data_IF_353988108306
#
_entry.id   IF_353988108306
#
_cell.length_a   1.000
_cell.length_b   1.000
_cell.length_c   1.000
_cell.angle_alpha   90.00
_cell.angle_beta   90.00
_cell.angle_gamma   90.00
#
_symmetry.space_group_name_H-M   'P 1'
#
loop_
_entity.id
_entity.type
_entity.pdbx_description
1 polymer ?
#
# COMPACT_ATOMS: atom_id res chain seq x y z
N UNK A 1 16.02 -8.46 -12.62
CA UNK A 1 15.42 -7.59 -12.93
C UNK A 1 16.02 -7.13 -14.24
N UNK A 2 16.38 -7.62 -15.10
CA UNK A 2 16.59 -7.10 -16.45
C UNK A 2 15.84 -7.45 -17.34
N UNK A 3 14.58 -7.29 -17.42
CA UNK A 3 12.89 -7.78 -17.63
C UNK A 3 12.25 -6.32 -18.13
N UNK A 4 11.74 -6.23 -18.75
CA UNK A 4 10.52 -5.45 -19.28
C UNK A 4 11.04 -4.27 -19.43
N UNK A 5 10.41 -2.98 -18.50
CA UNK A 5 11.40 -1.93 -18.43
C UNK A 5 13.25 -1.56 -18.08
N UNK A 6 13.14 -2.58 -17.28
CA UNK A 6 14.82 -2.61 -16.90
C UNK A 6 15.97 -3.61 -17.83
N UNK A 7 15.68 -4.28 -19.23
CA UNK A 7 16.55 -5.07 -19.73
C UNK A 7 17.34 -3.94 -19.96
N UNK A 8 16.71 -2.38 -20.70
CA UNK A 8 18.22 -1.86 -21.29
C UNK A 8 17.81 -0.07 -21.10
N UNK A 9 18.72 0.75 -20.96
CA UNK A 9 18.30 2.14 -20.65
C UNK A 9 17.52 2.32 -21.71
N UNK A 10 16.44 3.00 -21.36
CA UNK A 10 15.41 4.09 -22.30
C UNK A 10 14.46 5.03 -21.97
N UNK A 11 14.03 5.55 -22.46
CA UNK A 11 12.90 6.75 -22.15
C UNK A 11 11.52 6.19 -22.20
N UNK A 12 10.66 6.52 -21.88
CA UNK A 12 9.05 5.54 -21.56
C UNK A 12 8.14 6.56 -21.02
N UNK A 13 6.77 6.72 -21.88
CA UNK A 13 5.69 7.69 -21.30
C UNK A 13 5.36 7.61 -20.05
N UNK A 14 4.78 7.89 -19.20
CA UNK A 14 4.41 8.07 -18.22
C UNK A 14 3.03 8.47 -17.89
N UNK A 15 2.06 7.47 -16.79
CA UNK A 15 0.80 8.23 -16.50
C UNK A 15 0.87 7.79 -14.88
N UNK A 16 1.21 8.60 -13.90
CA UNK A 16 1.36 8.75 -12.64
C UNK A 16 -0.11 8.94 -11.60
N UNK A 17 -0.56 8.05 -10.78
CA UNK A 17 -1.40 9.00 -10.05
C UNK A 17 -1.49 8.49 -8.66
N UNK A 18 -1.46 9.74 -8.16
CA UNK A 18 -1.41 9.74 -6.31
C UNK A 18 -2.60 9.42 -5.98
N UNK A 19 -2.86 8.96 -4.92
CA UNK A 19 -3.90 8.32 -3.48
C UNK A 19 -4.10 8.36 -2.80
N UNK A 20 -4.35 8.88 -1.63
CA UNK A 20 -4.90 8.46 -0.45
C UNK A 20 -5.80 7.28 0.11
N UNK A 21 -5.26 6.57 0.91
CA UNK A 21 -5.96 5.33 1.51
C UNK A 21 -7.17 5.67 2.31
N UNK A 22 -8.42 6.79 2.22
CA UNK A 22 -9.09 6.97 3.30
C UNK A 22 -10.39 7.23 2.67
N UNK A 23 -11.49 6.53 3.94
CA UNK A 23 -12.91 5.71 3.00
C UNK A 23 -13.49 7.16 3.16
N UNK A 24 -13.11 8.65 3.12
CA UNK A 24 -13.90 9.67 3.13
C UNK A 24 -13.07 10.64 2.42
N UNK A 25 -13.17 11.87 1.88
CA UNK A 25 -12.72 13.06 1.70
C UNK A 25 -12.46 13.62 2.72
N UNK A 26 -11.36 13.84 2.88
CA UNK A 26 -10.50 14.66 4.14
C UNK A 26 -9.04 15.69 3.61
N UNK A 27 -9.21 16.89 4.47
CA UNK A 27 -8.04 18.00 4.05
C UNK A 27 -6.98 17.11 3.78
N UNK A 28 -5.71 17.85 2.74
CA UNK A 28 -4.67 17.26 2.75
C UNK A 28 -3.67 17.33 4.05
N UNK A 29 -3.36 17.85 5.15
CA UNK A 29 -2.83 17.94 6.03
C UNK A 29 -3.06 16.75 7.19
N UNK A 30 -4.47 16.15 6.83
CA UNK A 30 -4.32 15.14 7.48
C UNK A 30 -3.74 13.51 7.18
N UNK A 31 -2.75 13.34 8.06
CA UNK A 31 -1.98 12.18 8.05
C UNK A 31 -2.82 11.12 7.30
N UNK A 32 -2.29 9.92 6.62
CA UNK A 32 -3.08 8.97 5.96
C UNK A 32 -2.32 7.94 5.20
N UNK A 33 -1.98 6.82 4.86
CA UNK A 33 -1.40 5.97 3.74
C UNK A 33 -1.35 6.30 2.31
N UNK A 34 -0.88 6.93 1.83
CA UNK A 34 -0.52 7.67 0.35
C UNK A 34 -0.14 6.24 -0.45
N UNK A 35 -0.58 6.15 -1.96
CA UNK A 35 -0.50 5.38 -2.51
C UNK A 35 -0.07 6.04 -3.87
N UNK A 36 1.12 5.38 -4.71
CA UNK A 36 1.13 5.65 -6.15
C UNK A 36 0.84 4.77 -7.23
N UNK A 37 0.29 4.69 -8.00
CA UNK A 37 0.03 3.71 -9.66
C UNK A 37 0.68 5.04 -10.65
N UNK A 38 1.38 3.37 -11.40
CA UNK A 38 2.43 4.55 -12.58
C UNK A 38 1.68 3.44 -13.65
N UNK A 39 1.33 3.97 -15.16
CA UNK A 39 1.39 3.29 -15.67
C UNK A 39 2.47 3.46 -16.85
N UNK A 40 3.59 2.83 -17.71
CA UNK A 40 4.67 3.18 -17.87
C UNK A 40 4.36 2.22 -19.52
N UNK A 41 4.32 3.33 -20.50
CA UNK A 41 3.85 2.57 -21.83
C UNK A 41 5.05 2.50 -23.10
N UNK A 42 4.57 1.59 -24.12
CA UNK A 42 6.28 1.11 -24.65
C UNK A 42 7.23 0.60 -24.16
N UNK A 43 6.77 -0.30 -23.49
CA UNK A 43 7.62 -1.27 -22.70
C UNK A 43 7.37 -2.88 -23.33
N UNK A 44 8.02 -3.20 -23.82
CA UNK A 44 8.10 -4.28 -24.83
C UNK A 44 8.92 -5.66 -23.88
N UNK A 45 9.10 -6.90 -24.24
CA UNK A 45 10.01 -8.24 -23.60
C UNK A 45 9.26 -8.59 -22.38
N UNK A 46 9.76 -9.74 -22.03
CA UNK A 46 9.27 -10.20 -20.74
C UNK A 46 9.10 -9.47 -19.66
N UNK A 47 7.71 -10.29 -18.91
CA UNK A 47 7.10 -9.75 -18.43
C UNK A 47 5.97 -10.31 -17.09
N UNK A 48 5.64 -10.44 -15.79
CA UNK A 48 5.36 -11.44 -14.84
C UNK A 48 3.84 -11.61 -15.71
N UNK A 49 2.80 -10.59 -15.88
CA UNK A 49 1.93 -11.08 -16.89
C UNK A 49 1.62 -9.87 -17.40
N UNK A 50 0.30 -9.84 -18.18
CA UNK A 50 0.33 -9.24 -19.32
C UNK A 50 1.41 -8.94 -20.66
N UNK A 51 2.03 -10.31 -21.10
CA UNK A 51 2.57 -10.21 -21.88
C UNK A 51 2.71 -9.67 -23.25
N UNK A 52 1.17 -9.70 -23.54
CA UNK A 52 0.42 -9.19 -24.66
C UNK A 52 0.65 -8.04 -24.36
N UNK A 53 0.77 -7.15 -23.69
CA UNK A 53 0.29 -5.45 -23.31
C UNK A 53 1.79 -4.70 -23.45
N UNK A 54 2.39 -3.58 -24.00
CA UNK A 54 3.20 -2.88 -24.33
C UNK A 54 3.17 -2.09 -23.32
N UNK A 55 2.75 -2.36 -22.07
CA UNK A 55 2.74 -1.58 -20.64
C UNK A 55 3.30 -2.37 -19.38
N UNK A 56 3.84 -1.26 -18.63
CA UNK A 56 3.81 -1.92 -17.28
C UNK A 56 3.64 -1.09 -16.22
N UNK A 57 3.08 -1.84 -15.38
CA UNK A 57 2.10 -0.80 -14.10
C UNK A 57 3.12 -1.06 -12.60
N UNK A 58 2.89 -0.29 -12.17
CA UNK A 58 3.81 -0.22 -10.74
C UNK A 58 2.86 0.22 -9.89
N UNK A 59 2.87 0.03 -8.90
CA UNK A 59 2.42 0.35 -7.15
C UNK A 59 3.14 0.64 -6.22
N UNK A 60 2.58 1.63 -5.59
CA UNK A 60 3.50 1.48 -4.46
C UNK A 60 2.88 2.50 -3.14
N UNK A 61 2.98 2.65 -1.77
CA UNK A 61 2.48 3.16 -0.81
C UNK A 61 4.03 3.82 -0.12
N UNK A 62 3.75 4.44 0.41
CA UNK A 62 4.89 5.46 1.57
C UNK A 62 5.21 4.89 2.82
N UNK A 63 4.39 3.48 3.00
CA UNK A 63 5.11 2.37 3.87
C UNK A 63 6.50 1.58 3.55
N UNK A 64 7.22 2.00 4.76
CA UNK A 64 8.41 1.14 4.60
C UNK A 64 8.52 -0.61 4.38
N UNK A 65 7.62 -1.07 5.05
CA UNK A 65 7.53 -2.37 4.68
C UNK A 65 5.84 -2.38 4.26
N UNK A 66 6.11 -3.95 4.35
CA UNK A 66 4.36 -4.31 4.17
C UNK A 66 3.75 -4.70 4.70
N UNK A 67 2.78 -4.42 5.64
CA UNK A 67 2.07 -4.33 6.17
C UNK A 67 1.21 -5.64 6.51
N UNK A 68 0.68 -5.91 4.87
CA UNK A 68 -0.47 -6.67 4.81
C UNK A 68 0.31 -7.80 4.66
N UNK A 69 1.07 -8.70 5.93
CA UNK A 69 1.48 -9.87 5.64
C UNK A 69 0.15 -10.99 5.24
N UNK A 70 -0.77 -11.44 5.08
CA UNK A 70 -1.81 -12.42 5.05
C UNK A 70 -2.75 -11.94 4.68
N UNK A 71 -3.81 -13.08 4.15
CA UNK A 71 -4.70 -12.90 3.86
C UNK A 71 -6.01 -12.80 4.54
N UNK A 72 -5.63 -13.35 6.18
CA UNK A 72 -6.23 -13.36 6.81
C UNK A 72 -6.49 -12.00 8.28
N UNK A 73 -5.27 -11.56 8.12
CA UNK A 73 -4.78 -10.19 8.26
C UNK A 73 -5.80 -8.83 7.62
N UNK A 74 -5.85 -9.20 5.81
CA UNK A 74 -6.02 -7.97 5.32
C UNK A 74 -7.34 -8.01 5.45
N UNK A 75 -8.35 -9.63 5.90
CA UNK A 75 -9.45 -9.49 5.75
C UNK A 75 -9.97 -9.01 7.29
N UNK A 76 -9.50 -9.50 8.04
CA UNK A 76 -9.91 -8.80 10.03
C UNK A 76 -9.87 -6.85 9.39
N UNK A 77 -8.80 -6.37 8.88
CA UNK A 77 -8.17 -5.01 8.70
C UNK A 77 -9.54 -4.33 7.96
N UNK A 78 -10.17 -5.44 6.69
CA UNK A 78 -11.08 -5.09 6.21
C UNK A 78 -12.44 -4.53 6.64
N UNK A 79 -12.78 -5.68 7.27
CA UNK A 79 -14.04 -6.38 8.21
C UNK A 79 -13.94 -4.92 9.10
N UNK A 80 -12.91 -4.40 10.20
CA UNK A 80 -13.26 -4.04 11.15
C UNK A 80 -13.44 -1.89 10.45
N UNK A 81 -12.57 -2.17 9.36
CA UNK A 81 -12.93 -0.78 8.42
C UNK A 81 -14.52 -0.74 8.56
N UNK A 82 -14.93 -1.76 7.67
CA UNK A 82 -16.42 -2.08 7.06
C UNK A 82 -16.95 -1.60 8.41
N UNK A 83 -17.02 -2.35 9.40
CA UNK A 83 -17.82 -2.04 10.85
C UNK A 83 -17.48 -0.62 11.25
N UNK A 84 -16.99 0.36 11.56
CA UNK A 84 -16.40 1.27 11.80
C UNK A 84 -16.09 2.54 10.69
N UNK A 85 -16.56 2.03 9.60
CA UNK A 85 -17.01 3.35 8.62
C UNK A 85 -17.07 4.70 8.88
N UNK A 86 -18.04 4.96 9.49
CA UNK A 86 -18.45 5.98 9.88
C UNK A 86 -17.55 7.00 11.51
N UNK A 87 -16.74 6.06 12.16
CA UNK A 87 -15.99 5.96 13.41
C UNK A 87 -14.82 5.99 12.95
N UNK A 88 -13.52 6.60 12.48
CA UNK A 88 -12.68 6.62 12.23
C UNK A 88 -11.27 6.51 13.11
N UNK A 89 -11.83 7.54 14.41
CA UNK A 89 -11.07 6.96 15.54
C UNK A 89 -10.93 5.88 16.28
N UNK A 90 -12.52 5.26 16.39
CA UNK A 90 -12.60 3.46 16.97
C UNK A 90 -12.18 2.79 16.17
N UNK A 91 -12.14 3.09 14.35
CA UNK A 91 -10.90 2.20 13.57
C UNK A 91 -9.51 1.98 14.25
N UNK A 92 -9.17 3.12 14.46
CA UNK A 92 -7.79 3.56 14.78
C UNK A 92 -7.37 2.93 15.73
N UNK A 93 -8.02 3.16 17.14
CA UNK A 93 -8.13 2.53 18.07
C UNK A 93 -7.85 0.90 18.15
N UNK A 94 -8.93 0.21 17.53
CA UNK A 94 -9.11 -1.33 17.23
C UNK A 94 -7.90 -1.82 16.32
N UNK A 95 -7.23 -1.23 15.79
CA UNK A 95 -6.00 -1.31 14.85
C UNK A 95 -4.73 -1.12 15.64
N UNK A 96 -4.48 0.09 16.68
CA UNK A 96 -3.69 0.29 17.59
C UNK A 96 -3.50 -1.22 18.64
N UNK A 97 -4.68 -1.98 19.04
CA UNK A 97 -4.93 -2.71 19.85
C UNK A 97 -4.70 -3.86 19.15
N UNK A 98 -5.00 -4.37 17.92
CA UNK A 98 -4.48 -5.37 17.05
C UNK A 98 -3.11 -5.88 16.91
N UNK A 99 -2.23 -4.60 16.90
CA UNK A 99 -0.92 -4.03 16.65
C UNK A 99 -0.14 -4.48 17.86
N UNK A 100 -0.72 -4.05 18.78
CA UNK A 100 -0.04 -4.82 19.89
C UNK A 100 -0.10 -5.75 19.67
N UNK A 101 -0.81 -6.49 20.40
CA UNK A 101 -1.15 -8.13 20.65
C UNK A 101 -0.41 -8.66 19.45
N UNK A 102 -0.44 -7.77 17.82
CA UNK A 102 0.78 -9.13 16.90
C UNK A 102 2.20 -8.49 17.41
N UNK A 103 2.26 -7.46 17.86
CA UNK A 103 3.99 -7.38 18.79
C UNK A 103 4.20 -8.39 19.86
N UNK A 104 3.36 -8.38 20.59
CA UNK A 104 3.34 -9.13 22.09
C UNK A 104 3.41 -10.41 21.65
N UNK A 105 3.29 -11.13 20.40
CA UNK A 105 3.34 -12.62 20.19
C UNK A 105 4.65 -12.67 19.08
N UNK A 106 5.32 -11.87 18.71
CA UNK A 106 6.63 -11.76 17.99
C UNK A 106 7.34 -11.62 19.24
N UNK A 107 7.66 -11.16 20.72
CA UNK A 107 8.70 -11.20 21.38
C UNK A 107 9.02 -9.57 21.42
N UNK A 108 8.07 -8.95 20.76
CA UNK A 108 8.22 -7.10 21.08
C UNK A 108 9.65 -6.72 19.68
N UNK A 109 9.49 -7.73 18.74
CA UNK A 109 10.78 -7.31 17.95
C UNK A 109 10.48 -6.61 16.31
N UNK A 110 9.09 -5.97 16.85
CA UNK A 110 8.42 -4.81 15.49
C UNK A 110 8.44 -3.60 15.97
N UNK A 111 9.44 -2.68 15.65
CA UNK A 111 9.06 -1.16 15.47
C UNK A 111 7.62 -0.59 15.47
N UNK A 112 7.21 0.16 16.99
CA UNK A 112 6.26 0.77 16.81
C UNK A 112 5.95 1.88 15.50
N UNK A 113 5.97 1.12 14.83
CA UNK A 113 6.03 2.87 13.39
C UNK A 113 4.56 3.25 13.18
N UNK A 114 3.32 2.87 13.64
CA UNK A 114 1.92 3.22 13.09
C UNK A 114 1.94 4.54 14.32
N UNK A 115 2.25 4.69 15.20
CA UNK A 115 2.15 5.14 16.13
C UNK A 115 2.43 6.94 15.86
N UNK A 116 3.63 6.65 14.67
CA UNK A 116 4.34 8.12 15.03
C UNK A 116 4.07 9.10 13.20
N UNK A 117 3.02 8.20 12.54
CA UNK A 117 2.22 8.93 11.40
C UNK A 117 1.28 9.31 11.73
N UNK A 118 0.96 10.05 13.00
CA UNK A 118 -0.54 11.22 13.23
C UNK A 118 0.45 12.56 13.00
#
# INVERSE_FOLDING_TARGET
LAQGMFAKPGQYDMIMRYSSLTPKLVPDNVSAPRGIGMKIFGVEGEKLWGEDKKTQDWTFNNYPILELRDPKTTYEIADCLEKNWNDIPKFAEEQAKRVDADVATMGGSLPRQHSEIA
#
